data_IF_217496399460
#
_entry.id   IF_217496399460
#
_cell.length_a   1.000
_cell.length_b   1.000
_cell.length_c   1.000
_cell.angle_alpha   90.00
_cell.angle_beta   90.00
_cell.angle_gamma   90.00
#
_symmetry.space_group_name_H-M   'P 1'
#
loop_
_entity.id
_entity.type
_entity.pdbx_description
1 polymer ?
#
# COMPACT_ATOMS: atom_id res chain seq x y z
N UNK A 1 -3.30 3.23 -7.88
CA UNK A 1 -2.10 2.63 -7.69
C UNK A 1 -1.69 3.40 -6.40
N UNK A 2 -0.87 2.27 -5.36
CA UNK A 2 -0.58 2.64 -4.04
C UNK A 2 -1.42 3.93 -3.64
N UNK A 3 -1.60 5.56 -3.45
CA UNK A 3 -2.30 6.46 -3.44
C UNK A 3 -3.79 6.43 -2.46
N UNK A 4 -4.03 5.87 -4.08
CA UNK A 4 -5.62 5.63 -3.92
C UNK A 4 -5.66 3.95 -2.76
N UNK A 5 -5.25 3.47 -2.68
CA UNK A 5 -5.35 1.88 -2.01
C UNK A 5 -4.83 2.57 0.12
N UNK A 6 -3.91 3.52 -0.37
CA UNK A 6 -3.78 4.43 1.36
C UNK A 6 -4.29 5.61 1.33
N UNK A 7 -5.26 6.00 0.68
CA UNK A 7 -5.87 7.77 0.51
C UNK A 7 -5.16 8.16 0.56
N UNK A 8 -3.80 7.88 0.19
CA UNK A 8 -2.51 9.00 0.13
C UNK A 8 -2.82 10.10 -0.60
N UNK A 9 -2.12 11.59 -0.38
CA UNK A 9 -1.94 12.26 -1.09
C UNK A 9 -1.08 11.38 -2.28
N UNK A 10 -0.72 12.02 -3.54
CA UNK A 10 0.45 11.92 -4.51
C UNK A 10 1.71 12.52 -4.33
N UNK A 11 1.77 13.28 -3.44
CA UNK A 11 2.57 14.22 -2.93
C UNK A 11 3.47 13.33 -1.62
N UNK A 12 2.87 12.02 -1.34
CA UNK A 12 3.16 11.69 0.06
C UNK A 12 4.50 11.12 -0.29
N UNK A 13 5.70 10.88 0.15
CA UNK A 13 7.22 10.74 0.13
C UNK A 13 7.05 8.66 0.38
N UNK A 14 6.24 7.77 1.34
CA UNK A 14 5.64 6.62 0.34
C UNK A 14 5.09 6.64 -1.21
N UNK A 15 4.19 7.04 -1.67
CA UNK A 15 3.87 6.86 -2.91
C UNK A 15 4.73 7.31 -3.94
N UNK A 16 5.69 8.40 -3.67
CA UNK A 16 6.55 8.60 -4.56
C UNK A 16 7.87 7.35 -4.34
N UNK A 17 8.32 7.03 -3.26
CA UNK A 17 9.23 6.32 -3.52
C UNK A 17 8.93 4.30 -3.60
N UNK A 18 7.46 4.41 -3.66
CA UNK A 18 6.80 3.43 -4.27
C UNK A 18 6.44 3.24 -5.60
N UNK A 19 6.52 4.89 -6.42
CA UNK A 19 5.98 5.48 -7.66
C UNK A 19 7.91 4.66 -8.67
N UNK A 20 9.16 5.32 -7.48
CA UNK A 20 10.52 4.82 -8.12
C UNK A 20 11.04 3.25 -8.15
N UNK A 21 10.24 2.65 -7.46
CA UNK A 21 10.57 1.44 -7.30
C UNK A 21 10.39 0.22 -8.52
N UNK A 22 11.24 -0.75 -9.13
CA UNK A 22 10.81 -1.47 -10.26
C UNK A 22 9.67 -2.29 -10.22
N UNK A 23 8.89 -2.72 -11.19
CA UNK A 23 7.90 -3.53 -11.25
C UNK A 23 7.84 -4.93 -10.32
N UNK A 24 8.85 -5.26 -10.15
CA UNK A 24 9.23 -6.31 -9.37
C UNK A 24 8.95 -6.10 -7.60
N UNK A 25 9.77 -5.03 -7.27
CA UNK A 25 9.28 -4.51 -6.08
C UNK A 25 8.23 -3.68 -5.92
N UNK A 26 7.53 -3.33 -6.43
CA UNK A 26 6.41 -2.98 -6.34
C UNK A 26 5.38 -4.16 -5.92
N UNK A 27 4.98 -5.18 -6.58
CA UNK A 27 4.93 -6.34 -6.67
C UNK A 27 5.01 -6.85 -4.96
N UNK A 28 6.29 -7.09 -4.88
CA UNK A 28 6.29 -7.60 -2.85
C UNK A 28 6.35 -6.83 -2.12
N UNK A 29 6.40 -5.59 -2.39
CA UNK A 29 5.71 -4.15 -1.66
C UNK A 29 4.19 -4.40 -1.30
N UNK A 30 3.19 -4.65 -2.35
CA UNK A 30 1.86 -4.89 -2.37
C UNK A 30 1.78 -6.31 -1.65
N UNK A 31 2.04 -6.98 -1.81
CA UNK A 31 1.78 -8.35 -1.02
C UNK A 31 2.17 -8.19 0.45
N UNK A 32 3.35 -7.77 0.43
CA UNK A 32 3.51 -7.78 2.52
C UNK A 32 3.07 -6.83 2.70
N UNK A 33 2.15 -5.42 1.93
CA UNK A 33 1.26 -4.57 2.63
C UNK A 33 0.03 -5.63 2.67
N UNK A 34 -0.61 -6.48 1.95
CA UNK A 34 -1.59 -7.13 2.77
C UNK A 34 -1.10 -8.04 3.32
N UNK A 35 0.02 -9.25 3.29
CA UNK A 35 -0.20 -10.32 4.40
C UNK A 35 0.68 -9.85 5.50
N UNK A 36 1.63 -8.35 5.52
CA UNK A 36 2.26 -8.45 6.87
C UNK A 36 1.89 -7.46 7.65
N UNK A 37 1.57 -7.26 8.83
CA UNK A 37 1.52 -5.56 9.61
C UNK A 37 2.55 -5.34 10.06
N UNK A 38 3.77 -6.00 10.28
CA UNK A 38 4.99 -5.28 10.26
C UNK A 38 5.34 -4.29 9.40
N UNK A 39 4.96 -4.75 8.25
CA UNK A 39 5.37 -3.82 6.35
C UNK A 39 4.06 -2.58 6.60
N UNK A 40 3.06 -2.88 7.24
CA UNK A 40 2.21 -1.58 7.45
C UNK A 40 2.63 -0.76 8.76
N UNK A 41 2.89 -1.20 9.75
CA UNK A 41 3.23 -0.58 10.81
C UNK A 41 4.77 0.01 10.37
N UNK A 42 5.94 -0.44 9.56
CA UNK A 42 6.82 0.23 9.06
C UNK A 42 6.60 1.33 8.04
N UNK A 43 5.68 1.23 7.09
CA UNK A 43 4.63 2.20 6.55
C UNK A 43 4.10 3.26 7.12
N UNK A 44 4.13 3.35 8.62
CA UNK A 44 3.23 4.30 9.65
C UNK A 44 2.06 4.51 9.06
N UNK A 45 1.40 2.97 8.53
CA UNK A 45 0.01 3.08 7.99
C UNK A 45 -1.36 3.06 9.22
N UNK A 46 -1.94 4.57 9.44
CA UNK A 46 -3.24 4.02 10.37
C UNK A 46 -3.77 2.94 10.15
N UNK A 47 -4.66 2.60 11.58
CA UNK A 47 -5.28 1.04 11.64
C UNK A 47 -6.33 1.11 10.90
N UNK A 48 -7.18 2.80 10.09
CA UNK A 48 -7.98 2.70 9.06
C UNK A 48 -7.60 2.42 7.69
N UNK A 49 -6.37 2.52 7.13
CA UNK A 49 -5.49 2.13 6.15
C UNK A 49 -5.25 1.16 6.20
N UNK A 50 -5.01 -0.30 7.15
CA UNK A 50 -4.55 -1.36 7.39
C UNK A 50 -6.07 -2.08 7.10
N UNK A 51 -6.97 -1.74 7.81
CA UNK A 51 -8.61 -2.32 7.64
C UNK A 51 -8.71 -2.09 5.90
N UNK A 52 -8.67 -1.03 5.85
CA UNK A 52 -9.39 -0.98 4.42
C UNK A 52 -8.16 -1.89 3.14
N UNK A 53 -6.71 -1.63 3.34
CA UNK A 53 -6.34 -2.72 2.69
C UNK A 53 -6.89 -3.98 2.76
N UNK A 54 -6.79 -4.55 3.92
CA UNK A 54 -7.70 -5.59 4.25
C UNK A 54 -8.71 -6.04 3.62
N UNK A 55 -9.89 -5.50 3.60
CA UNK A 55 -10.93 -4.96 3.01
C UNK A 55 -10.95 -4.96 1.66
N UNK A 56 -9.54 -4.72 1.03
CA UNK A 56 -9.44 -4.05 -0.46
C UNK A 56 -10.09 -5.27 -1.15
N UNK A 57 -11.15 -5.79 -1.76
CA UNK A 57 -11.12 -6.61 -3.09
C UNK A 57 -11.10 -5.95 -3.81
N UNK A 58 -10.56 -6.52 -5.02
CA UNK A 58 -10.61 -5.90 -7.00
C UNK A 58 -11.58 -6.20 -7.02
N UNK A 59 -12.81 -5.34 -7.63
CA UNK A 59 -13.91 -5.14 -7.97
C UNK A 59 -13.69 -5.78 -9.34
N UNK A 60 -13.74 -7.43 -9.30
CA UNK A 60 -13.59 -8.28 -10.54
C UNK A 60 -14.79 -9.02 -10.18
N UNK A 61 -16.04 -8.52 -10.23
CA UNK A 61 -17.45 -9.11 -10.66
C UNK A 61 -17.49 -8.44 -12.19
#
# INVERSE_FOLDING_TARGET
MLADLLSAEACDARVKAFAKMKKSEKAATMERLFSDSTTQTLYALSPEQVARIGQWVPDCL
#
